data_IF_777158440098
#
_entry.id   IF_777158440098
#
_cell.length_a   1.000
_cell.length_b   1.000
_cell.length_c   1.000
_cell.angle_alpha   90.00
_cell.angle_beta   90.00
_cell.angle_gamma   90.00
#
_symmetry.space_group_name_H-M   'P 1'
#
loop_
_entity.id
_entity.type
_entity.pdbx_description
1 polymer ?
#
# COMPACT_ATOMS: atom_id res chain seq x y z
N UNK A 1 -6.54 -15.41 -11.23
CA UNK A 1 -6.83 -14.36 -11.44
C UNK A 1 -5.86 -13.15 -11.96
N UNK A 2 -4.95 -12.92 -12.26
CA UNK A 2 -4.27 -12.26 -12.64
C UNK A 2 -4.44 -12.38 -14.34
N UNK A 3 -4.65 -13.19 -15.15
CA UNK A 3 -4.53 -14.12 -16.63
C UNK A 3 -5.70 -13.67 -16.92
N UNK A 4 -6.82 -13.60 -15.89
CA UNK A 4 -8.47 -13.81 -16.72
C UNK A 4 -9.08 -12.02 -16.26
N UNK A 5 -8.36 -11.28 -15.00
CA UNK A 5 -9.10 -9.76 -14.75
C UNK A 5 -7.63 -8.91 -15.87
N UNK A 6 -6.72 -9.68 -16.07
CA UNK A 6 -5.56 -8.43 -16.65
C UNK A 6 -4.93 -7.52 -15.81
N UNK A 7 -4.87 -7.16 -14.33
CA UNK A 7 -4.19 -6.87 -13.86
C UNK A 7 -2.85 -7.43 -13.56
N UNK A 8 -2.15 -6.04 -14.01
CA UNK A 8 -0.83 -6.45 -14.13
C UNK A 8 -0.17 -6.07 -12.26
N UNK A 9 -0.05 -6.71 -11.68
CA UNK A 9 0.74 -7.30 -10.73
C UNK A 9 2.31 -7.21 -10.60
N UNK A 10 3.27 -7.06 -9.91
CA UNK A 10 4.48 -6.79 -9.97
C UNK A 10 4.79 -8.18 -9.30
N UNK A 11 3.94 -8.49 -8.14
CA UNK A 11 4.26 -9.58 -7.51
C UNK A 11 2.65 -10.14 -6.71
N UNK A 12 2.45 -11.30 -6.68
CA UNK A 12 1.28 -11.71 -5.77
C UNK A 12 1.90 -12.72 -4.80
N UNK A 13 1.29 -12.49 -3.60
CA UNK A 13 1.27 -13.45 -2.39
C UNK A 13 -0.15 -13.79 -1.92
N UNK A 14 -0.30 -14.99 -1.47
CA UNK A 14 -1.29 -15.47 -0.75
C UNK A 14 -1.07 -15.55 1.12
N UNK A 15 -2.24 -15.83 1.75
CA UNK A 15 -2.16 -15.99 3.25
C UNK A 15 -1.50 -17.28 2.91
N UNK A 16 -1.92 -18.34 2.41
CA UNK A 16 -0.86 -19.31 2.13
C UNK A 16 0.61 -19.73 3.03
N UNK A 17 0.99 -18.26 2.32
CA UNK A 17 2.72 -17.59 2.23
C UNK A 17 2.38 -17.69 3.89
N UNK A 18 1.89 -16.45 4.31
CA UNK A 18 1.99 -15.98 5.57
C UNK A 18 2.01 -17.20 6.71
N UNK A 19 1.43 -18.23 6.44
CA UNK A 19 0.50 -19.45 7.32
C UNK A 19 -0.08 -18.84 8.42
N UNK A 20 -1.00 -17.46 7.97
CA UNK A 20 -2.03 -16.86 8.75
C UNK A 20 -3.00 -16.20 7.78
N UNK A 21 -3.74 -15.89 8.28
CA UNK A 21 -5.35 -14.87 7.54
C UNK A 21 -5.29 -13.44 8.42
N UNK A 22 -5.87 -12.36 7.39
CA UNK A 22 -6.13 -11.10 8.01
C UNK A 22 -7.21 -11.50 9.91
N UNK A 23 -6.70 -10.74 10.56
CA UNK A 23 -6.35 -9.56 10.68
C UNK A 23 -5.11 -9.72 11.37
N UNK A 24 -4.59 -11.03 11.41
CA UNK A 24 -3.63 -11.36 11.89
C UNK A 24 -2.05 -10.19 11.41
N UNK A 25 -1.50 -9.52 12.70
CA UNK A 25 -0.39 -8.52 12.22
C UNK A 25 0.69 -8.72 11.46
N UNK A 26 0.81 -10.32 11.71
CA UNK A 26 1.74 -11.34 11.03
C UNK A 26 1.89 -11.15 9.77
N UNK A 27 0.28 -11.18 8.60
CA UNK A 27 0.36 -11.34 7.80
C UNK A 27 0.77 -9.93 6.62
N UNK A 28 0.70 -8.72 7.53
CA UNK A 28 1.16 -7.50 7.04
C UNK A 28 2.78 -7.52 6.91
N UNK A 29 3.31 -7.55 8.34
CA UNK A 29 4.53 -8.06 8.25
C UNK A 29 5.53 -8.70 6.99
N UNK A 30 4.36 -9.68 7.08
CA UNK A 30 5.09 -10.49 6.27
C UNK A 30 5.50 -10.07 4.71
N UNK A 31 4.35 -9.60 4.64
CA UNK A 31 4.12 -8.73 3.03
C UNK A 31 5.41 -7.68 2.88
N UNK A 32 5.43 -7.15 3.96
CA UNK A 32 6.96 -6.13 4.18
C UNK A 32 8.15 -6.61 3.97
N UNK A 33 8.40 -7.96 4.55
CA UNK A 33 9.40 -8.65 4.73
C UNK A 33 9.52 -9.44 3.33
N UNK A 34 8.83 -9.35 2.51
CA UNK A 34 9.13 -10.34 0.94
C UNK A 34 9.71 -8.82 -0.09
N UNK A 35 8.82 -7.85 -0.05
CA UNK A 35 9.69 -6.68 -0.73
C UNK A 35 10.87 -6.31 -0.02
N UNK A 36 11.29 -6.59 1.06
CA UNK A 36 12.30 -6.15 1.47
C UNK A 36 12.31 -5.00 2.06
N UNK A 37 11.23 -4.37 2.76
CA UNK A 37 11.29 -3.07 2.87
C UNK A 37 10.80 -2.39 4.19
N UNK A 38 11.17 -1.48 4.54
CA UNK A 38 10.61 -0.93 5.82
C UNK A 38 8.93 -1.00 6.08
N UNK A 39 8.12 -1.37 7.06
CA UNK A 39 6.94 -1.11 7.16
C UNK A 39 6.36 0.04 6.62
N UNK A 40 6.81 1.14 7.07
CA UNK A 40 6.51 2.32 7.04
C UNK A 40 6.66 3.02 5.82
N UNK A 41 7.23 2.36 4.88
CA UNK A 41 7.17 2.07 3.06
C UNK A 41 6.32 1.31 2.42
N UNK A 42 5.58 0.61 2.67
CA UNK A 42 4.49 -0.07 2.03
C UNK A 42 3.26 0.00 2.84
N UNK A 43 1.89 0.65 1.79
CA UNK A 43 1.02 0.94 2.07
C UNK A 43 -0.18 -0.03 1.49
N UNK A 44 -0.76 -0.29 2.92
CA UNK A 44 -1.99 -0.94 2.75
C UNK A 44 -3.06 -0.89 2.10
N UNK A 45 -3.72 -1.16 0.77
CA UNK A 45 -5.09 -0.30 -0.13
C UNK A 45 -6.19 -1.44 0.17
N UNK A 46 -7.31 -1.25 0.68
CA UNK A 46 -8.44 -1.63 1.01
C UNK A 46 -9.75 -0.97 1.32
N UNK A 47 -11.02 -1.36 0.98
CA UNK A 47 -12.21 -1.17 0.71
C UNK A 47 -12.49 -1.54 2.83
N UNK A 48 -12.38 -2.11 3.03
CA UNK A 48 -12.44 -2.35 4.70
C UNK A 48 -11.34 -2.06 5.65
N UNK A 49 -12.24 -1.68 6.79
CA UNK A 49 -11.75 -0.61 7.94
C UNK A 49 -10.93 -1.67 8.48
N UNK A 50 -11.27 -2.88 9.20
CA UNK A 50 -10.44 -3.74 9.67
C UNK A 50 -9.21 -4.26 9.25
N UNK A 51 -9.45 -4.41 8.18
CA UNK A 51 -7.87 -4.61 7.37
C UNK A 51 -6.74 -3.37 7.57
N UNK A 52 -7.42 -2.36 7.36
CA UNK A 52 -6.34 -1.09 7.48
C UNK A 52 -5.88 -1.01 9.16
N UNK A 53 -6.83 -1.04 10.18
CA UNK A 53 -6.30 -1.07 11.41
C UNK A 53 -5.85 -2.11 11.55
N UNK A 54 -5.65 -3.15 11.03
CA UNK A 54 -4.73 -4.10 11.43
C UNK A 54 -2.88 -3.98 10.95
N UNK A 55 -3.61 -3.57 9.62
CA UNK A 55 -2.32 -2.75 8.84
C UNK A 55 -1.60 -1.85 9.42
N UNK A 56 -2.15 -0.96 9.97
CA UNK A 56 -1.60 0.21 10.74
C UNK A 56 -0.59 -0.21 11.87
N UNK A 57 -1.37 -1.09 12.68
CA UNK A 57 -0.98 -1.39 14.02
C UNK A 57 -0.04 -2.79 14.01
N UNK A 58 0.36 -2.82 12.44
CA UNK A 58 1.30 -4.13 11.97
C UNK A 58 2.42 -2.58 11.32
N UNK A 59 2.29 -1.19 11.18
CA UNK A 59 3.06 -0.38 10.98
C UNK A 59 3.57 -0.21 9.66
N UNK A 60 1.87 -0.37 8.79
CA UNK A 60 2.15 0.22 7.30
C UNK A 60 1.26 1.57 7.33
N UNK A 61 1.80 2.07 6.12
CA UNK A 61 0.63 3.48 5.81
C UNK A 61 -0.87 2.73 5.28
N UNK A 62 -1.79 3.13 4.97
CA UNK A 62 -3.27 3.03 4.79
C UNK A 62 -3.64 3.66 3.51
N UNK A 63 -4.42 3.02 2.57
CA UNK A 63 -5.57 3.93 2.02
C UNK A 63 -6.79 3.06 1.76
N UNK A 64 -8.17 3.86 2.34
CA UNK A 64 -8.74 3.36 1.54
C UNK A 64 -9.57 3.87 0.61
N UNK A 65 -10.34 2.37 -0.11
CA UNK A 65 -10.96 2.85 -1.06
C UNK A 65 -12.36 2.47 -1.14
N UNK A 66 -13.17 3.90 -1.64
CA UNK A 66 -14.74 3.11 -0.99
C UNK A 66 -15.18 2.16 -2.22
N UNK A 67 -15.87 1.34 -2.12
CA UNK A 67 -16.85 0.23 -2.36
C UNK A 67 -18.32 0.38 -2.10
N UNK A 68 -19.09 1.12 -2.03
CA UNK A 68 -20.31 1.36 -1.44
C UNK A 68 -21.63 0.47 -2.30
N UNK A 69 -20.53 -0.29 -3.17
CA UNK A 69 -21.74 -1.23 -3.57
C UNK A 69 -21.54 -2.85 -3.78
N UNK A 70 -20.66 -2.65 -2.57
CA UNK A 70 -19.42 -4.31 -2.40
C UNK A 70 -20.71 -5.72 -2.20
N UNK A 71 -21.64 -4.95 -1.11
CA UNK A 71 -22.53 -5.97 -0.48
C UNK A 71 -23.84 -5.72 -1.41
N UNK A 72 -24.11 -5.12 -2.47
CA UNK A 72 -25.83 -4.45 -3.02
C UNK A 72 -25.95 -3.56 -2.23
N UNK A 73 -26.41 -3.44 -0.90
CA UNK A 73 -27.05 -2.91 0.08
C UNK A 73 -25.32 -1.55 0.24
N UNK A 74 -25.73 -0.07 0.01
CA UNK A 74 -24.67 0.77 0.72
C UNK A 74 -24.61 1.33 2.59
N UNK A 75 -25.85 1.20 2.57
CA UNK A 75 -25.25 1.04 4.17
C UNK A 75 -25.13 -0.22 4.91
N UNK A 76 -24.60 -1.39 4.53
CA UNK A 76 -23.48 -2.55 4.82
C UNK A 76 -21.90 -2.06 4.56
N UNK A 77 -22.06 -1.06 3.67
CA UNK A 77 -20.32 -1.32 3.17
C UNK A 77 -19.64 -0.10 4.39
N UNK A 78 -18.42 0.05 4.40
CA UNK A 78 -17.51 0.67 4.94
C UNK A 78 -17.54 2.06 4.67
N UNK A 79 -17.57 2.98 5.97
CA UNK A 79 -17.51 4.15 5.85
C UNK A 79 -17.13 5.07 6.96
N UNK A 80 -15.45 4.57 6.88
CA UNK A 80 -14.57 5.18 8.16
C UNK A 80 -14.34 7.12 7.73
N UNK A 81 -14.55 7.83 8.83
CA UNK A 81 -14.45 8.96 8.92
C UNK A 81 -13.23 9.89 8.42
N UNK A 82 -13.24 10.63 7.87
CA UNK A 82 -12.18 11.36 7.14
C UNK A 82 -10.94 11.31 7.97
N UNK A 83 -9.28 11.33 7.66
CA UNK A 83 -8.60 11.14 8.41
C UNK A 83 -8.51 10.29 9.23
N UNK A 84 -9.48 9.12 9.13
CA UNK A 84 -9.07 7.84 10.01
C UNK A 84 -7.90 7.27 9.25
N UNK A 85 -7.26 7.06 7.93
CA UNK A 85 -6.36 6.72 7.17
C UNK A 85 -5.46 7.85 6.53
N UNK A 86 -4.43 7.29 5.77
CA UNK A 86 -3.44 8.26 5.36
C UNK A 86 -4.18 8.72 3.94
N UNK A 87 -4.84 7.65 3.42
CA UNK A 87 -5.29 8.61 2.01
C UNK A 87 -6.78 7.68 2.15
N UNK A 88 -8.01 8.55 1.54
CA UNK A 88 -9.61 8.34 1.07
C UNK A 88 -9.29 8.27 -0.45
N UNK A 89 -10.17 7.23 -0.91
CA UNK A 89 -10.29 7.74 -2.73
C UNK A 89 -11.52 7.05 -3.04
N UNK A 90 -12.19 7.31 -3.59
CA UNK A 90 -13.27 7.48 -3.97
C UNK A 90 -13.21 5.87 -5.08
N UNK A 91 -11.99 5.47 -5.51
CA UNK A 91 -11.78 4.72 -6.84
C UNK A 91 -9.96 4.92 -6.76
N UNK A 92 -9.41 3.78 -7.73
CA UNK A 92 -8.30 3.65 -8.23
C UNK A 92 -7.89 4.54 -8.38
N UNK A 93 -8.15 5.34 -9.64
CA UNK A 93 -7.87 6.68 -10.41
C UNK A 93 -7.43 7.95 -9.64
N UNK A 94 -8.38 7.85 -8.31
CA UNK A 94 -8.67 8.86 -7.37
C UNK A 94 -7.52 8.38 -6.31
N UNK A 95 -7.36 7.52 -6.39
CA UNK A 95 -5.98 6.72 -5.13
C UNK A 95 -4.30 7.95 -6.13
N UNK A 96 -4.64 7.39 -7.46
CA UNK A 96 -3.76 7.53 -8.22
C UNK A 96 -3.47 8.98 -8.42
N UNK A 97 -3.97 9.55 -8.35
CA UNK A 97 -3.99 11.47 -8.72
C UNK A 97 -3.30 11.88 -7.58
N UNK A 98 -4.20 11.37 -5.99
CA UNK A 98 -3.63 12.01 -4.52
C UNK A 98 -1.90 11.37 -4.29
N UNK A 99 -1.45 9.80 -4.92
CA UNK A 99 -0.67 9.22 -5.07
C UNK A 99 0.76 10.57 -4.96
N UNK A 100 0.53 10.79 -6.82
CA UNK A 100 1.46 11.76 -8.04
C UNK A 100 0.89 12.94 -7.30
N UNK A 101 0.60 13.48 -6.70
CA UNK A 101 0.33 14.86 -6.02
C UNK A 101 1.45 14.43 -4.40
N UNK A 102 1.50 13.48 -3.91
CA UNK A 102 2.89 13.60 -2.95
C UNK A 102 3.73 13.02 -3.60
N UNK A 103 4.97 14.59 -3.83
CA UNK A 103 5.76 14.55 -4.44
C UNK A 103 6.54 13.21 -3.44
N UNK A 104 7.21 11.87 -4.16
CA UNK A 104 8.09 11.48 -3.26
C UNK A 104 9.49 11.60 -4.10
N UNK A 105 9.74 12.72 -4.15
CA UNK A 105 11.17 13.03 -4.63
C UNK A 105 12.18 13.48 -3.58
N UNK A 106 12.32 12.40 -2.67
CA UNK A 106 13.15 11.85 -1.54
C UNK A 106 14.65 10.99 -2.38
N UNK A 107 14.47 11.02 -3.61
CA UNK A 107 15.80 10.12 -3.77
C UNK A 107 16.91 11.18 -4.52
N UNK A 108 17.78 11.69 -3.44
CA UNK A 108 18.89 12.28 -4.06
C UNK A 108 20.14 11.16 -4.73
N UNK A 109 20.02 11.08 -6.06
CA UNK A 109 20.84 10.69 -7.17
C UNK A 109 22.40 11.48 -7.13
N UNK A 110 23.10 12.24 -6.49
CA UNK A 110 24.21 13.09 -5.81
C UNK A 110 25.42 12.12 -5.40
N UNK A 111 25.41 11.09 -5.99
CA UNK A 111 26.53 10.01 -6.05
C UNK A 111 27.70 9.47 -6.84
N UNK A 112 27.94 9.44 -8.09
CA UNK A 112 29.67 9.88 -7.66
C UNK A 112 30.16 10.77 -9.04
N UNK A 113 30.14 11.65 -9.00
CA UNK A 113 31.21 12.62 -9.64
C UNK A 113 32.59 11.96 -9.11
N UNK A 114 33.37 10.83 -9.93
CA UNK A 114 34.59 10.48 -9.82
C UNK A 114 35.51 11.20 -10.37
N UNK A 115 36.34 12.02 -8.96
CA UNK A 115 37.24 13.49 -9.11
C UNK A 115 38.63 12.60 -9.64
N UNK A 116 38.65 13.55 -11.03
CA UNK A 116 40.35 13.55 -11.39
C UNK A 116 41.35 13.88 -10.39
N UNK A 117 42.41 12.50 -10.19
CA UNK A 117 43.42 13.21 -9.44
C UNK A 117 44.35 13.95 -10.49
N UNK A 118 44.76 15.19 -9.75
CA UNK A 118 45.43 16.00 -10.55
C UNK A 118 47.37 15.38 -10.34
N UNK A 119 47.58 15.81 -11.86
CA UNK A 119 49.46 15.47 -12.21
C UNK A 119 49.89 17.00 -11.69
N UNK A 120 51.06 16.19 -11.02
CA UNK A 120 51.82 17.14 -11.16
C UNK A 120 53.22 16.41 -10.15
#
# INVERSE_FOLDING_TARGET
MEKFCQIALGLCFSSELAGRYKPDHAVYRYAASILDLPSEQVMMVAAHSFDLVAAREAGLRTAFVARPNEYGDPALADTPAAGTFDLHARNFNDLASQLSCLDISGSDHSGQAMGRLPGA
#
